data_IF_077011688984
#
_entry.id   IF_077011688984
#
_cell.length_a   1.000
_cell.length_b   1.000
_cell.length_c   1.000
_cell.angle_alpha   90.00
_cell.angle_beta   90.00
_cell.angle_gamma   90.00
#
_symmetry.space_group_name_H-M   'P 1'
#
loop_
_entity.id
_entity.type
_entity.pdbx_description
1 polymer ?
#
# COMPACT_ATOMS: atom_id res chain seq x y z
N UNK A 1 -0.58 13.27 5.39
CA UNK A 1 -0.46 14.29 5.28
C UNK A 1 -1.79 15.12 6.25
N UNK A 2 -1.62 16.24 6.58
CA UNK A 2 -2.99 17.00 7.42
C UNK A 2 -3.90 17.40 6.16
N UNK A 3 -3.64 17.61 4.97
CA UNK A 3 -4.64 17.89 3.96
C UNK A 3 -5.52 16.90 3.98
N UNK A 4 -5.28 15.31 3.32
CA UNK A 4 -5.61 14.21 3.57
C UNK A 4 -6.46 13.79 4.85
N UNK A 5 -6.21 14.23 6.14
CA UNK A 5 -6.82 13.90 7.34
C UNK A 5 -7.81 14.56 7.54
N UNK A 6 -7.85 15.72 6.96
CA UNK A 6 -8.82 16.79 7.33
C UNK A 6 -10.04 16.40 6.28
N UNK A 7 -9.78 15.99 4.82
CA UNK A 7 -10.92 14.91 4.15
C UNK A 7 -11.73 13.82 4.69
N UNK A 8 -10.55 13.04 5.22
CA UNK A 8 -11.28 11.79 6.01
C UNK A 8 -11.93 11.93 6.65
N UNK A 9 -11.52 13.25 7.72
CA UNK A 9 -12.36 13.71 8.93
C UNK A 9 -13.58 14.05 8.69
N UNK A 10 -13.59 14.64 7.31
CA UNK A 10 -15.07 14.93 6.79
C UNK A 10 -16.01 14.01 6.00
N UNK A 11 -15.00 13.04 5.92
CA UNK A 11 -16.04 11.84 5.33
C UNK A 11 -16.33 11.13 7.04
N UNK A 12 -15.41 10.98 7.55
CA UNK A 12 -15.99 10.19 8.85
C UNK A 12 -17.34 10.79 9.35
N UNK A 13 -17.23 12.01 9.74
CA UNK A 13 -18.35 12.95 10.17
C UNK A 13 -19.54 12.61 9.15
N UNK A 14 -19.49 12.83 8.24
CA UNK A 14 -20.86 12.49 7.18
C UNK A 14 -21.36 10.70 7.29
N UNK A 15 -20.58 10.37 7.27
CA UNK A 15 -20.84 9.11 7.54
C UNK A 15 -21.25 8.51 9.17
N UNK A 16 -21.46 9.48 10.22
CA UNK A 16 -21.56 9.39 11.49
C UNK A 16 -20.93 7.82 11.89
N UNK A 17 -19.51 8.50 11.48
CA UNK A 17 -18.55 6.56 12.08
C UNK A 17 -17.69 7.85 13.26
N UNK A 18 -17.82 8.91 13.80
CA UNK A 18 -16.91 9.57 15.08
C UNK A 18 -16.39 8.60 16.49
N UNK A 19 -17.56 7.95 16.52
CA UNK A 19 -17.76 7.03 17.48
C UNK A 19 -16.41 5.86 17.11
N UNK A 20 -16.15 5.10 16.15
CA UNK A 20 -15.78 4.15 15.57
C UNK A 20 -14.63 4.32 15.00
N UNK A 21 -14.24 5.63 14.28
CA UNK A 21 -13.07 5.86 13.74
C UNK A 21 -11.99 6.47 13.62
N UNK A 22 -11.08 6.71 14.41
CA UNK A 22 -9.73 7.70 15.31
C UNK A 22 -9.02 8.04 13.82
N UNK A 23 -9.25 9.51 13.70
CA UNK A 23 -8.15 9.68 12.23
C UNK A 23 -7.14 10.58 13.29
N UNK A 24 -5.65 9.92 13.39
CA UNK A 24 -4.29 9.99 13.21
C UNK A 24 -3.44 10.50 12.50
N UNK A 25 -2.18 11.28 12.87
CA UNK A 25 -1.04 11.47 12.19
C UNK A 25 0.37 10.66 12.50
N UNK A 26 0.56 9.41 12.13
CA UNK A 26 1.76 9.16 12.70
C UNK A 26 2.14 8.70 11.38
N UNK A 27 3.77 8.66 12.03
CA UNK A 27 4.60 8.13 10.89
C UNK A 27 5.10 6.43 11.25
N UNK A 28 4.80 6.06 10.22
CA UNK A 28 4.80 4.61 9.47
C UNK A 28 6.12 4.06 9.80
N UNK A 29 7.26 4.77 10.35
CA UNK A 29 8.66 3.52 10.74
C UNK A 29 8.18 4.27 12.12
N UNK A 30 7.78 4.58 12.92
CA UNK A 30 7.79 5.23 14.14
C UNK A 30 6.30 5.69 14.77
N UNK A 31 5.34 4.45 14.86
CA UNK A 31 3.94 4.69 15.61
C UNK A 31 3.77 4.99 16.83
N UNK A 32 3.37 5.59 16.83
CA UNK A 32 2.95 5.77 18.39
C UNK A 32 2.05 5.09 19.97
N UNK A 33 2.20 3.85 18.80
CA UNK A 33 1.26 2.77 19.14
C UNK A 33 2.08 1.78 20.48
N UNK A 34 1.95 1.66 21.57
CA UNK A 34 2.32 0.32 21.70
C UNK A 34 2.22 -1.16 21.29
N UNK A 35 3.09 -2.17 21.57
CA UNK A 35 3.28 -3.63 21.07
C UNK A 35 1.91 -3.99 21.07
N UNK A 36 1.57 -4.79 20.19
CA UNK A 36 0.31 -5.66 19.85
C UNK A 36 -1.21 -5.18 20.57
N UNK A 37 -0.97 -4.07 19.90
CA UNK A 37 -2.25 -3.32 20.03
C UNK A 37 -3.20 -3.55 19.10
N UNK A 38 -3.31 -3.79 18.37
CA UNK A 38 -4.39 -3.92 17.04
C UNK A 38 -4.39 -5.14 16.39
N UNK A 39 -6.01 -5.96 16.28
CA UNK A 39 -5.91 -7.10 16.08
C UNK A 39 -6.08 -7.88 14.21
N UNK A 40 -5.76 -6.21 13.63
CA UNK A 40 -5.75 -6.28 12.26
C UNK A 40 -5.15 -5.51 11.69
N UNK A 41 -4.68 -5.07 10.96
CA UNK A 41 -4.10 -3.55 9.70
C UNK A 41 -4.54 -3.78 8.35
N UNK A 42 -4.65 -2.92 7.55
CA UNK A 42 -4.88 -2.66 6.66
C UNK A 42 -4.27 -1.56 6.11
N UNK A 43 -3.69 -1.81 4.84
CA UNK A 43 -3.13 -0.47 3.39
C UNK A 43 -3.26 -1.04 2.02
N UNK A 44 -4.28 0.07 1.75
CA UNK A 44 -4.58 0.16 0.02
C UNK A 44 -3.38 1.50 -0.44
N UNK A 45 -2.47 0.88 -1.55
CA UNK A 45 -2.04 1.70 -2.51
C UNK A 45 -0.79 3.47 -1.47
N UNK A 46 -0.42 2.54 -0.43
CA UNK A 46 0.66 3.43 0.51
C UNK A 46 1.75 2.93 0.63
N UNK A 47 1.91 1.51 0.95
CA UNK A 47 2.83 1.25 1.41
C UNK A 47 4.48 1.34 0.23
N UNK A 48 4.09 1.25 -0.90
CA UNK A 48 5.24 1.70 -1.94
C UNK A 48 6.07 2.89 -1.19
N UNK A 49 5.11 3.80 -0.60
CA UNK A 49 5.67 5.16 -0.58
C UNK A 49 6.43 5.28 0.77
N UNK A 50 6.83 3.99 1.70
CA UNK A 50 7.16 4.22 2.56
C UNK A 50 8.86 4.34 1.94
N UNK A 51 9.66 5.44 3.21
CA UNK A 51 10.63 5.81 2.99
C UNK A 51 12.08 4.03 3.07
N UNK A 52 11.20 3.70 3.95
CA UNK A 52 11.78 2.33 4.49
C UNK A 52 10.69 1.04 4.15
N UNK A 53 10.79 0.26 3.40
CA UNK A 53 9.69 -0.40 3.37
C UNK A 53 9.96 -1.62 4.52
N UNK A 54 11.32 -2.06 4.72
CA UNK A 54 11.63 -2.83 6.12
C UNK A 54 11.32 -2.76 7.12
N UNK A 55 11.55 -1.83 7.62
CA UNK A 55 11.62 -0.88 9.04
C UNK A 55 9.72 -0.68 8.99
N UNK A 56 8.92 -0.04 7.98
CA UNK A 56 7.52 0.07 8.44
C UNK A 56 7.25 -1.26 8.43
N UNK A 57 7.10 -2.03 7.66
CA UNK A 57 6.56 -3.86 7.51
C UNK A 57 6.56 -4.22 9.23
N UNK A 58 8.24 -3.66 9.96
CA UNK A 58 7.95 -4.50 11.09
C UNK A 58 7.80 -3.34 12.18
N UNK A 59 7.30 -2.28 11.82
CA UNK A 59 6.70 -1.27 13.24
C UNK A 59 4.97 -2.13 12.95
N UNK A 60 4.90 -2.16 11.85
CA UNK A 60 3.32 -2.83 11.58
C UNK A 60 3.62 -4.27 12.14
N UNK A 61 3.85 -4.90 11.71
CA UNK A 61 4.27 -6.24 12.81
C UNK A 61 4.48 -6.12 14.66
N UNK A 62 5.18 -4.79 14.91
CA UNK A 62 5.37 -4.46 16.36
C UNK A 62 3.86 -4.51 16.92
N UNK A 63 3.27 -3.18 15.96
CA UNK A 63 2.15 -3.17 16.56
C UNK A 63 0.93 -3.57 16.67
N UNK A 64 1.04 -4.93 16.03
CA UNK A 64 -0.13 -6.01 15.85
C UNK A 64 -0.16 -6.69 16.70
N UNK A 65 -0.92 -7.52 17.42
CA UNK A 65 -0.79 -8.44 18.34
C UNK A 65 -0.72 -9.99 17.98
N UNK A 66 -0.15 -10.89 18.33
CA UNK A 66 0.37 -12.47 18.17
C UNK A 66 -1.21 -12.88 17.78
N UNK A 67 -1.04 -13.52 16.44
CA UNK A 67 -2.30 -14.07 16.04
C UNK A 67 -3.19 -12.37 14.83
N UNK A 68 -2.56 -11.62 15.38
CA UNK A 68 -3.15 -10.10 14.04
C UNK A 68 -3.20 -10.62 12.60
N UNK A 69 -3.89 -10.12 11.99
CA UNK A 69 -3.66 -10.31 10.37
C UNK A 69 -3.82 -8.93 9.49
N UNK A 70 -2.15 -8.93 8.86
CA UNK A 70 -2.05 -8.18 7.86
C UNK A 70 -3.04 -8.25 6.37
N UNK A 71 -3.81 -6.88 5.79
CA UNK A 71 -4.00 -7.40 4.55
C UNK A 71 -3.36 -5.94 3.58
N UNK A 72 -2.62 -6.20 2.73
CA UNK A 72 -2.32 -5.17 1.79
C UNK A 72 -2.55 -5.04 0.15
N UNK A 73 -2.54 -3.90 -0.05
CA UNK A 73 -3.12 -4.03 -1.83
C UNK A 73 -2.67 -3.26 -2.37
N UNK A 74 -1.53 -3.61 -3.14
CA UNK A 74 -0.47 -2.78 -4.05
C UNK A 74 -1.24 -2.76 -5.96
N UNK A 75 -0.94 -1.63 -6.74
CA UNK A 75 -0.51 -1.81 -8.22
C UNK A 75 0.78 -2.43 -8.13
N UNK A 76 0.77 -3.29 -9.11
CA UNK A 76 1.82 -4.12 -9.65
C UNK A 76 1.88 -4.56 -11.18
N UNK A 77 2.97 -4.85 -11.58
CA UNK A 77 3.55 -5.08 -12.97
C UNK A 77 3.06 -6.69 -13.46
N UNK A 78 1.78 -6.71 -14.20
CA UNK A 78 1.26 -7.61 -14.85
C UNK A 78 2.45 -8.85 -15.23
N UNK A 79 2.61 -10.11 -15.01
CA UNK A 79 3.74 -10.89 -15.35
C UNK A 79 3.30 -11.86 -16.81
N UNK A 80 2.19 -12.02 -16.64
CA UNK A 80 1.88 -12.43 -18.10
C UNK A 80 1.26 -12.46 -19.34
N UNK A 81 1.74 -12.64 -20.33
CA UNK A 81 1.18 -12.22 -21.41
C UNK A 81 -0.30 -12.35 -22.32
N UNK A 82 -1.37 -11.29 -22.64
CA UNK A 82 -0.67 -10.03 -23.09
C UNK A 82 -0.58 -8.83 -22.14
N UNK A 83 -0.84 -8.96 -21.23
CA UNK A 83 -1.15 -8.56 -20.08
C UNK A 83 0.25 -7.11 -19.78
N UNK A 84 0.72 -7.98 -19.43
CA UNK A 84 2.10 -7.31 -19.42
C UNK A 84 2.59 -6.14 -20.48
N UNK A 85 2.33 -6.78 -21.59
CA UNK A 85 2.63 -5.87 -23.19
C UNK A 85 1.71 -4.49 -23.11
N UNK A 86 0.43 -4.82 -22.52
CA UNK A 86 -0.70 -3.97 -22.92
C UNK A 86 -0.46 -3.05 -21.57
N UNK A 87 -0.13 -3.20 -20.31
CA UNK A 87 0.45 -2.50 -19.56
C UNK A 87 1.43 -1.98 -19.40
N UNK A 88 2.47 -2.26 -20.14
CA UNK A 88 3.59 -1.47 -20.39
C UNK A 88 3.51 -0.43 -21.45
N UNK A 89 2.75 -0.54 -22.23
CA UNK A 89 1.79 0.45 -23.19
C UNK A 89 1.47 1.41 -22.16
N UNK A 90 0.07 1.19 -21.48
CA UNK A 90 -0.41 2.02 -20.84
C UNK A 90 0.59 2.56 -19.73
N UNK A 91 0.81 1.90 -19.29
CA UNK A 91 2.00 3.04 -18.20
C UNK A 91 2.92 3.97 -18.89
N UNK A 92 3.50 3.55 -19.75
CA UNK A 92 4.70 4.53 -20.37
C UNK A 92 4.54 5.13 -21.71
N UNK A 93 3.15 5.04 -21.98
CA UNK A 93 2.41 6.00 -23.61
C UNK A 93 1.25 6.63 -22.79
N UNK A 94 0.33 5.70 -22.43
CA UNK A 94 -1.10 6.39 -22.39
C UNK A 94 -1.41 7.31 -20.98
N UNK A 95 -0.96 6.82 -20.00
CA UNK A 95 -0.87 7.48 -18.99
C UNK A 95 -0.06 8.65 -18.41
N UNK A 96 1.52 9.02 -19.04
CA UNK A 96 2.03 9.95 -19.28
C UNK A 96 1.14 11.25 -20.12
N UNK A 97 0.36 10.78 -21.53
CA UNK A 97 0.22 11.75 -22.21
C UNK A 97 -1.21 12.13 -21.58
N UNK A 98 -1.75 11.38 -21.23
CA UNK A 98 -3.41 11.63 -20.05
C UNK A 98 -3.10 12.92 -18.90
N UNK A 99 -1.52 12.59 -17.88
CA UNK A 99 -1.06 13.45 -17.33
C UNK A 99 -0.93 14.63 -17.78
N UNK A 100 -0.47 14.78 -18.86
CA UNK A 100 0.24 15.56 -19.98
C UNK A 100 -1.37 16.77 -19.60
N UNK A 101 -2.22 16.47 -20.39
CA UNK A 101 -3.57 16.81 -20.77
C UNK A 101 -4.20 17.39 -19.52
N UNK A 102 -4.37 16.92 -18.63
CA UNK A 102 -5.47 16.55 -17.79
C UNK A 102 -5.13 17.15 -15.96
N UNK A 103 -3.91 16.71 -15.89
CA UNK A 103 -2.99 17.54 -14.90
C UNK A 103 -1.63 18.29 -14.81
N UNK A 104 -2.17 18.93 -14.61
CA UNK A 104 -0.76 20.42 -13.75
C UNK A 104 0.70 19.56 -13.42
N UNK A 105 0.53 18.58 -12.80
CA UNK A 105 1.71 18.15 -12.43
C UNK A 105 2.37 16.94 -12.88
N UNK A 106 3.10 16.65 -14.23
CA UNK A 106 3.55 16.27 -14.78
C UNK A 106 4.98 15.23 -13.90
N UNK A 107 4.84 15.54 -12.54
CA UNK A 107 6.21 14.49 -11.88
C UNK A 107 5.14 13.44 -11.36
N UNK A 108 3.71 13.73 -10.76
CA UNK A 108 2.94 12.62 -10.23
C UNK A 108 3.28 11.28 -11.08
N UNK A 109 2.90 11.55 -12.46
CA UNK A 109 2.11 9.83 -13.30
C UNK A 109 3.53 9.70 -13.61
N UNK A 110 5.08 9.98 -13.47
CA UNK A 110 6.00 9.48 -13.58
C UNK A 110 6.78 8.60 -12.29
N UNK A 111 6.34 9.26 -10.85
CA UNK A 111 6.59 9.15 -9.71
C UNK A 111 6.09 7.61 -9.72
N UNK A 112 4.72 7.85 -10.16
CA UNK A 112 3.67 6.63 -10.10
C UNK A 112 4.50 5.17 -10.57
N UNK A 113 4.47 5.14 -11.96
CA UNK A 113 5.43 4.47 -13.05
C UNK A 113 6.37 4.09 -12.26
N UNK A 114 7.24 5.03 -11.81
CA UNK A 114 8.86 4.54 -11.36
C UNK A 114 8.65 4.12 -9.63
N UNK A 115 7.46 4.27 -9.01
CA UNK A 115 7.03 3.37 -7.97
C UNK A 115 6.93 2.13 -8.27
N UNK A 116 5.93 2.10 -8.69
CA UNK A 116 5.25 0.63 -8.57
C UNK A 116 6.48 -0.56 -9.48
N UNK A 117 7.29 0.52 -10.33
CA UNK A 117 8.62 -0.68 -11.05
C UNK A 117 9.44 -1.13 -9.93
N UNK A 118 10.03 -0.34 -8.88
CA UNK A 118 10.48 0.17 -7.90
C UNK A 118 10.20 -1.18 -6.82
N UNK A 119 9.14 -1.31 -6.82
CA UNK A 119 8.17 -2.22 -5.72
C UNK A 119 8.35 -3.53 -5.70
N UNK A 120 9.27 -3.97 -4.87
CA UNK A 120 9.17 -5.66 -4.51
C UNK A 120 7.85 -6.27 -4.80
N UNK A 121 7.73 -6.97 -5.66
CA UNK A 121 6.14 -8.03 -5.74
C UNK A 121 6.32 -9.48 -6.04
N UNK A 122 5.14 -9.83 -5.46
CA UNK A 122 5.27 -11.27 -5.49
C UNK A 122 6.10 -12.18 -4.63
N UNK A 123 6.78 -13.18 -4.47
CA UNK A 123 7.38 -13.82 -3.66
C UNK A 123 8.71 -13.00 -3.06
N UNK A 124 9.22 -12.03 -3.55
CA UNK A 124 9.72 -10.70 -3.13
C UNK A 124 9.39 -10.45 -1.77
N UNK A 125 8.16 -9.77 -2.00
CA UNK A 125 7.56 -8.98 -0.70
C UNK A 125 6.84 -9.85 0.44
N UNK A 126 6.50 -11.39 -0.19
CA UNK A 126 6.22 -12.50 0.96
C UNK A 126 7.62 -12.22 1.79
N UNK A 127 8.31 -12.94 0.96
CA UNK A 127 10.04 -12.99 1.74
C UNK A 127 10.34 -11.36 2.82
N UNK A 128 9.70 -10.41 2.31
CA UNK A 128 10.18 -9.05 3.17
C UNK A 128 9.12 -9.16 4.41
N UNK A 129 8.22 -9.92 3.96
CA UNK A 129 6.89 -9.95 5.12
C UNK A 129 7.34 -11.15 5.65
N UNK A 130 8.04 -11.79 5.50
CA UNK A 130 8.63 -12.72 6.65
C UNK A 130 9.91 -12.40 7.28
N UNK A 131 10.45 -11.47 6.82
CA UNK A 131 11.75 -11.08 7.44
C UNK A 131 11.34 -9.93 8.24
N UNK A 132 10.07 -9.30 8.47
CA UNK A 132 9.77 -8.30 9.05
C UNK A 132 8.45 -8.86 10.88
N UNK A 133 8.85 -9.95 10.50
CA UNK A 133 8.39 -11.07 11.61
C UNK A 133 6.85 -11.53 11.49
N UNK A 134 6.22 -11.77 10.18
CA UNK A 134 5.27 -12.04 10.33
C UNK A 134 5.39 -13.88 10.01
N UNK A 135 4.57 -14.60 10.90
CA UNK A 135 5.04 -16.28 10.84
C UNK A 135 4.02 -17.09 9.33
N UNK A 136 3.29 -15.97 8.84
CA UNK A 136 2.20 -16.50 7.59
C UNK A 136 2.55 -15.45 6.72
N UNK A 137 3.08 -15.86 5.16
CA UNK A 137 2.80 -14.19 4.29
C UNK A 137 2.38 -15.43 2.97
N UNK A 138 1.13 -14.37 2.14
CA UNK A 138 0.68 -15.66 1.22
C UNK A 138 0.63 -13.81 0.25
N UNK A 139 0.65 -14.49 -1.51
CA UNK A 139 -0.29 -13.04 -2.18
C UNK A 139 -1.27 -13.52 -3.18
N UNK A 140 -2.10 -12.92 -3.63
CA UNK A 140 -3.12 -13.51 -4.64
C UNK A 140 -2.84 -12.27 -5.95
N UNK A 141 -2.89 -12.23 -7.11
CA UNK A 141 -2.63 -11.38 -8.02
C UNK A 141 -4.00 -11.21 -8.46
N UNK A 142 -4.61 -9.68 -8.89
CA UNK A 142 -6.05 -9.14 -9.10
C UNK A 142 -6.26 -8.25 -10.04
N UNK A 143 -7.20 -8.47 -10.81
CA UNK A 143 -7.28 -8.12 -11.78
C UNK A 143 -6.23 -7.75 -13.01
N UNK A 144 -6.00 -9.32 -13.46
CA UNK A 144 -4.86 -9.93 -14.53
C UNK A 144 -3.49 -9.59 -13.68
N UNK A 145 -2.90 -9.08 -12.70
CA UNK A 145 -1.99 -9.04 -11.80
C UNK A 145 -1.61 -7.59 -12.44
N UNK A 146 -2.77 -6.59 -12.33
CA UNK A 146 -2.56 -5.29 -12.53
C UNK A 146 -2.49 -4.77 -10.51
N UNK A 147 -3.05 -5.51 -9.65
CA UNK A 147 -3.00 -5.27 -8.54
C UNK A 147 -3.01 -6.69 -8.21
N UNK A 148 -1.86 -6.89 -6.94
CA UNK A 148 -1.46 -7.38 -6.11
C UNK A 148 -2.25 -7.02 -4.44
N UNK A 149 -2.90 -8.29 -3.76
CA UNK A 149 -3.43 -8.49 -2.28
C UNK A 149 -2.26 -9.48 -1.60
N UNK A 150 -1.56 -9.06 -0.58
CA UNK A 150 -0.79 -9.41 0.31
C UNK A 150 -1.39 -9.91 1.75
N UNK A 151 -1.13 -11.27 2.35
CA UNK A 151 -2.32 -11.48 3.42
C UNK A 151 -0.59 -11.82 4.07
N UNK A 152 -0.40 -11.51 5.59
CA UNK A 152 0.14 -11.71 6.44
C UNK A 152 -0.48 -12.26 7.86
N UNK A 153 0.37 -12.95 8.59
CA UNK A 153 -0.08 -13.08 10.24
C UNK A 153 1.31 -13.10 11.43
N UNK A 154 0.51 -12.30 11.84
CA UNK A 154 2.03 -12.06 13.10
C UNK A 154 1.96 -13.41 13.75
#
# INVERSE_FOLDING_TARGET
SEGMLKVAREKVKHAHLEGKVEMRKEDCLAMSFPDNTFDAATSAFGIRNFQDLDKGLAEICRVMKPGGQLSLVEVTTPVSFPMKQLFKIYSHTILPVYGKLISKDKGAYQYLTASIEAFPQGEQMVGILKKAGFSQASFRRLTFGICTMYYAQK
#
